data_IF_687358391358
#
_entry.id   IF_687358391358
#
_cell.length_a   1.000
_cell.length_b   1.000
_cell.length_c   1.000
_cell.angle_alpha   90.00
_cell.angle_beta   90.00
_cell.angle_gamma   90.00
#
_symmetry.space_group_name_H-M   'P 1'
#
loop_
_entity.id
_entity.type
_entity.pdbx_description
1 polymer ?
#
# COMPACT_ATOMS: atom_id res chain seq x y z
N UNK A 1 -1.07 6.55 -13.23
CA UNK A 1 -0.06 7.12 -11.71
C UNK A 1 0.20 5.92 -11.45
N UNK A 2 1.40 6.04 -10.28
CA UNK A 2 1.80 5.04 -9.10
C UNK A 2 1.65 5.13 -8.41
N UNK A 3 0.62 4.12 -7.48
CA UNK A 3 -0.17 4.42 -6.58
C UNK A 3 0.32 3.26 -5.12
N UNK A 4 0.82 3.75 -3.95
CA UNK A 4 1.01 3.09 -2.81
C UNK A 4 -0.72 2.59 -2.13
N UNK A 5 -0.99 1.73 -1.33
CA UNK A 5 -1.79 1.31 -0.93
C UNK A 5 -1.35 1.03 0.60
N UNK A 6 -1.93 1.64 1.62
CA UNK A 6 -1.33 1.63 3.01
C UNK A 6 -2.60 0.66 3.95
N UNK A 7 -2.27 -0.73 4.41
CA UNK A 7 -3.32 -0.70 4.48
C UNK A 7 -4.56 -1.49 3.54
N UNK A 8 -3.75 -2.07 2.88
CA UNK A 8 -4.94 -2.26 1.42
C UNK A 8 -5.79 -2.88 1.48
N UNK A 9 -6.37 -3.79 2.70
CA UNK A 9 -7.55 -4.68 2.93
C UNK A 9 -7.71 -5.83 1.58
N UNK A 10 -8.78 -5.71 1.30
CA UNK A 10 -9.53 -6.41 0.24
C UNK A 10 -9.12 -5.63 -0.80
N UNK A 11 -7.78 -4.82 -1.48
CA UNK A 11 -7.76 -4.12 -2.32
C UNK A 11 -8.80 -3.76 -3.13
N UNK A 12 -10.13 -3.30 -2.83
CA UNK A 12 -10.71 -2.16 -3.39
C UNK A 12 -11.01 -1.40 -4.66
N UNK A 13 -9.93 -0.64 -3.64
CA UNK A 13 -9.56 0.71 -4.70
C UNK A 13 -8.59 0.13 -5.83
N UNK A 14 -8.04 -0.85 -5.90
CA UNK A 14 -7.51 -1.60 -7.34
C UNK A 14 -8.08 -2.50 -8.31
N UNK A 15 -9.60 -2.88 -7.53
CA UNK A 15 -10.97 -3.24 -8.53
C UNK A 15 -11.57 -1.94 -8.68
N UNK A 16 -11.83 -1.10 -8.38
CA UNK A 16 -12.51 -0.29 -8.68
C UNK A 16 -12.02 0.99 -9.77
N UNK A 17 -10.85 1.20 -9.33
CA UNK A 17 -10.01 2.38 -10.22
C UNK A 17 -8.88 1.65 -11.32
N UNK A 18 -9.26 0.34 -11.49
CA UNK A 18 -7.66 0.04 -12.57
C UNK A 18 -7.84 0.53 -13.78
N UNK A 19 -8.28 1.41 -14.27
CA UNK A 19 -8.06 2.41 -15.50
C UNK A 19 -7.08 3.49 -14.93
N UNK A 20 -7.10 3.44 -13.58
CA UNK A 20 -6.50 4.86 -12.96
C UNK A 20 -4.75 5.13 -12.81
N UNK A 21 -4.65 4.38 -12.75
CA UNK A 21 -2.86 3.68 -12.41
C UNK A 21 -2.69 2.95 -13.74
N UNK A 22 -1.04 3.15 -13.26
CA UNK A 22 -0.41 2.17 -14.21
C UNK A 22 0.62 1.13 -12.75
N UNK A 23 1.03 1.39 -12.24
CA UNK A 23 1.08 0.58 -10.89
C UNK A 23 0.44 0.86 -9.74
N UNK A 24 -0.02 -0.19 -9.01
CA UNK A 24 -0.83 -0.60 -7.72
C UNK A 24 0.22 -1.56 -6.84
N UNK A 25 0.41 -0.71 -5.72
CA UNK A 25 0.88 -1.54 -4.69
C UNK A 25 0.11 -1.52 -3.22
N UNK A 26 -0.10 -2.44 -2.72
CA UNK A 26 -1.17 -3.07 -1.94
C UNK A 26 0.00 -3.33 -1.01
N UNK A 27 -0.10 -3.02 0.80
CA UNK A 27 0.50 -3.46 1.25
C UNK A 27 -0.49 -3.47 2.86
N UNK A 28 -0.15 -4.99 3.29
CA UNK A 28 -1.16 -5.50 4.70
C UNK A 28 -0.40 -6.08 5.72
N UNK A 29 -0.83 -6.13 6.57
CA UNK A 29 0.01 -6.62 7.94
C UNK A 29 -0.92 -8.16 7.86
N UNK A 30 -1.88 -8.25 7.34
CA UNK A 30 -2.69 -9.35 7.10
C UNK A 30 -1.83 -10.43 6.08
N UNK A 31 -1.02 -11.73 6.33
CA UNK A 31 -0.45 -12.33 5.58
C UNK A 31 -1.28 -13.42 4.79
N UNK A 32 -2.78 -13.82 5.15
CA UNK A 32 -3.52 -14.65 4.43
C UNK A 32 -4.18 -13.61 3.37
N UNK A 33 -4.88 -12.35 3.97
CA UNK A 33 -5.46 -11.60 2.90
C UNK A 33 -3.95 -11.18 1.23
N UNK A 34 -3.09 -11.39 1.79
CA UNK A 34 -2.25 -10.76 0.89
C UNK A 34 -1.60 -11.86 -0.30
N UNK A 35 -1.80 -13.10 0.69
CA UNK A 35 -1.94 -14.04 -0.81
C UNK A 35 -3.06 -14.69 -1.31
N UNK A 36 -4.49 -14.19 -0.66
CA UNK A 36 -5.62 -14.05 -1.62
C UNK A 36 -5.69 -13.45 -2.63
N UNK A 37 -4.89 -11.77 -2.08
CA UNK A 37 -4.67 -10.99 -3.21
C UNK A 37 -4.00 -10.96 -4.10
N UNK A 38 -2.65 -12.00 -4.24
CA UNK A 38 -1.97 -12.36 -5.01
C UNK A 38 -2.33 -13.28 -5.83
N UNK A 39 -3.59 -14.35 -5.48
CA UNK A 39 -4.19 -15.09 -6.66
C UNK A 39 -5.00 -14.36 -7.42
N UNK A 40 -5.41 -13.26 -6.47
CA UNK A 40 -6.98 -12.84 -7.03
C UNK A 40 -6.23 -11.35 -8.49
N UNK A 41 -5.49 -11.00 -8.30
CA UNK A 41 -4.86 -10.14 -9.00
C UNK A 41 -3.61 -10.92 -10.11
N UNK A 42 -3.52 -12.58 -10.37
CA UNK A 42 -2.31 -13.03 -10.62
C UNK A 42 -2.20 -12.82 -11.95
N UNK A 43 -3.07 -12.53 -12.98
CA UNK A 43 -2.85 -12.22 -13.94
C UNK A 43 -2.52 -10.46 -14.56
N UNK A 44 -3.13 -9.37 -13.33
CA UNK A 44 -2.73 -8.69 -13.77
C UNK A 44 -1.35 -7.46 -12.83
N UNK A 45 -0.03 -7.54 -14.17
CA UNK A 45 0.97 -7.22 -13.54
C UNK A 45 1.18 -5.75 -13.59
N UNK A 46 0.24 -5.02 -13.40
CA UNK A 46 -0.41 -3.69 -12.67
C UNK A 46 -0.25 -3.59 -11.38
N UNK A 47 -0.72 -4.53 -10.75
CA UNK A 47 -0.36 -4.80 -9.08
C UNK A 47 0.80 -5.88 -8.66
N UNK A 48 1.04 -5.32 -7.12
CA UNK A 48 1.65 -6.00 -7.00
C UNK A 48 1.45 -5.91 -5.34
N UNK A 49 1.46 -6.93 -4.15
CA UNK A 49 0.98 -7.14 -3.01
C UNK A 49 2.14 -7.32 -1.92
N UNK A 50 2.18 -6.52 -0.74
CA UNK A 50 3.10 -7.09 0.02
C UNK A 50 2.46 -7.36 1.51
N UNK A 51 3.53 -7.89 2.24
CA UNK A 51 3.13 -8.65 3.51
C UNK A 51 3.85 -7.51 4.17
N UNK A 52 3.30 -6.28 5.07
CA UNK A 52 4.42 -5.66 5.42
C UNK A 52 3.42 -4.98 6.75
N UNK A 53 4.00 -4.97 8.06
CA UNK A 53 3.80 -4.18 9.36
C UNK A 53 4.80 -2.71 8.84
N UNK A 54 3.46 -1.57 8.91
CA UNK A 54 3.77 -0.42 8.85
C UNK A 54 4.87 0.69 9.49
N UNK A 55 5.01 -0.04 10.64
CA UNK A 55 5.62 0.13 12.54
C UNK A 55 7.24 -0.26 12.16
N UNK A 56 7.82 -1.22 10.93
CA UNK A 56 8.84 -1.91 10.49
C UNK A 56 9.14 -0.46 9.60
N UNK A 57 10.53 0.10 10.46
CA UNK A 57 10.78 1.31 9.52
C UNK A 57 12.12 0.71 8.73
N UNK A 58 12.37 1.79 7.84
CA UNK A 58 13.05 1.74 7.02
C UNK A 58 12.58 0.91 6.00
N UNK A 59 11.43 0.08 5.50
CA UNK A 59 11.21 -0.43 4.08
C UNK A 59 11.44 0.01 2.67
N UNK A 60 11.96 -0.66 1.73
CA UNK A 60 12.30 0.03 0.58
C UNK A 60 11.21 0.63 -0.26
N UNK A 61 10.26 0.20 0.08
CA UNK A 61 9.08 1.17 -0.65
C UNK A 61 8.57 2.48 -0.13
N UNK A 62 9.38 2.36 1.25
CA UNK A 62 9.13 3.67 1.42
C UNK A 62 10.55 4.91 1.25
N UNK A 63 11.49 4.15 0.08
CA UNK A 63 12.69 4.69 0.59
C UNK A 63 13.04 5.66 -0.76
N UNK A 64 11.83 6.10 -1.89
CA UNK A 64 11.57 6.29 -2.75
C UNK A 64 10.43 7.28 -3.40
N UNK A 65 11.32 8.39 -4.09
CA UNK A 65 9.93 9.60 -4.85
C UNK A 65 9.28 8.86 -5.77
N UNK A 66 8.72 6.73 -5.61
CA UNK A 66 8.37 6.27 -6.81
C UNK A 66 6.70 6.78 -6.73
N UNK A 67 5.91 6.74 -6.06
CA UNK A 67 4.57 6.81 -5.79
C UNK A 67 4.17 8.64 -6.11
N UNK A 68 3.13 8.53 -6.90
CA UNK A 68 2.29 10.10 -6.85
C UNK A 68 1.55 9.82 -6.53
N UNK A 69 0.71 9.00 -5.68
CA UNK A 69 -0.32 8.64 -4.47
C UNK A 69 0.06 7.85 -3.40
N UNK A 70 -0.35 8.60 -2.35
CA UNK A 70 -0.01 7.02 -1.15
C UNK A 70 -1.48 7.31 -0.50
N UNK A 71 -2.11 6.28 -0.63
CA UNK A 71 -3.67 5.81 0.36
C UNK A 71 -3.42 5.23 1.79
N UNK A 72 -3.96 5.38 2.74
CA UNK A 72 -3.82 5.04 3.82
C UNK A 72 -5.36 5.13 4.60
N UNK A 73 -6.14 4.54 4.10
CA UNK A 73 -7.61 4.45 4.45
C UNK A 73 -7.87 3.41 5.56
N UNK A 74 -8.56 4.23 6.71
CA UNK A 74 -8.57 3.74 8.18
C UNK A 74 -7.01 2.82 9.07
N UNK A 75 -6.03 3.26 8.56
CA UNK A 75 -5.11 2.70 9.40
C UNK A 75 -4.67 3.33 10.17
N UNK A 76 -4.56 4.40 10.26
CA UNK A 76 -4.79 5.96 11.27
C UNK A 76 -5.03 5.60 12.46
N UNK A 77 -6.42 4.88 12.32
CA UNK A 77 -7.12 4.10 13.84
C UNK A 77 -6.43 3.08 14.35
N UNK A 78 -5.07 2.21 13.79
CA UNK A 78 -4.40 1.14 14.07
C UNK A 78 -3.54 1.60 14.76
N UNK A 79 -2.46 2.76 14.45
CA UNK A 79 -1.64 3.25 14.56
C UNK A 79 -0.74 4.20 15.93
N UNK A 80 -0.28 3.61 16.84
CA UNK A 80 -0.03 4.04 18.37
C UNK A 80 1.12 5.36 17.77
N UNK A 81 2.02 5.41 16.68
CA UNK A 81 2.53 6.47 16.70
C UNK A 81 2.64 7.08 15.12
N UNK A 82 1.51 8.11 15.23
CA UNK A 82 1.24 9.01 14.74
C UNK A 82 2.34 10.29 13.63
N UNK A 83 3.38 10.10 14.50
CA UNK A 83 4.11 11.57 14.38
C UNK A 83 5.39 9.89 13.16
N UNK A 84 5.67 9.35 13.49
CA UNK A 84 6.01 8.01 12.64
C UNK A 84 5.45 7.91 10.57
N UNK A 85 4.29 7.52 11.38
CA UNK A 85 3.02 7.75 10.13
C UNK A 85 3.18 9.16 9.12
N UNK A 86 3.58 10.10 9.47
CA UNK A 86 3.44 11.39 9.40
C UNK A 86 4.98 11.65 8.52
N UNK A 87 6.15 11.10 8.76
CA UNK A 87 7.28 10.95 8.08
C UNK A 87 7.30 10.41 6.86
N UNK A 88 6.42 9.51 7.18
CA UNK A 88 6.20 8.26 6.01
C UNK A 88 5.81 9.82 4.82
N UNK A 89 4.34 10.05 5.15
CA UNK A 89 3.40 10.79 4.17
C UNK A 89 4.39 11.68 3.87
N UNK A 90 5.40 12.57 4.99
CA UNK A 90 5.81 14.03 4.24
C UNK A 90 7.20 13.97 3.88
N UNK A 91 8.07 12.46 3.37
CA UNK A 91 8.86 12.38 3.22
C UNK A 91 8.93 12.13 1.28
N UNK A 92 7.10 12.22 0.98
CA UNK A 92 6.93 11.86 -0.87
C UNK A 92 6.51 13.20 -1.11
N UNK A 93 6.56 14.19 -0.45
CA UNK A 93 6.29 15.57 -0.92
C UNK A 93 7.68 16.74 -0.93
#
# INVERSE_FOLDING_TARGET
MNILDIGCGSAWVAKSYSELYNEYVGIDFNKELIKQLEKDFLQNSRCSFFMHDIQIKNHHLFKSRKYNLILANFILLELLDLKYFLKILLFFN
#
